data_IF_037176372502
#
_entry.id   IF_037176372502
#
_cell.length_a   1.000
_cell.length_b   1.000
_cell.length_c   1.000
_cell.angle_alpha   90.00
_cell.angle_beta   90.00
_cell.angle_gamma   90.00
#
_symmetry.space_group_name_H-M   'P 1'
#
loop_
_entity.id
_entity.type
_entity.pdbx_description
1 polymer ?
#
# COMPACT_ATOMS: atom_id res chain seq x y z
N UNK A 1 33.47 8.62 32.93
CA UNK A 1 32.99 7.37 31.53
C UNK A 1 31.58 7.26 31.49
N UNK A 2 31.46 6.34 32.47
CA UNK A 2 29.54 5.82 32.79
C UNK A 2 29.06 6.84 32.39
N UNK A 3 28.88 8.00 32.62
CA UNK A 3 27.81 8.81 32.23
C UNK A 3 27.71 9.42 30.87
N UNK A 4 28.54 9.89 30.51
CA UNK A 4 28.77 9.42 28.60
C UNK A 4 28.26 8.77 28.09
N UNK A 5 28.85 6.98 28.26
CA UNK A 5 28.16 6.30 28.09
C UNK A 5 26.35 5.89 28.11
N UNK A 6 25.86 6.05 29.00
CA UNK A 6 24.47 6.57 29.30
C UNK A 6 24.20 7.64 28.68
N UNK A 7 24.46 8.55 28.72
CA UNK A 7 23.72 10.16 27.63
C UNK A 7 24.28 9.62 25.83
N UNK A 8 24.95 8.46 25.73
CA UNK A 8 25.16 8.63 24.76
C UNK A 8 23.66 7.18 24.25
N UNK A 9 23.29 6.13 25.27
CA UNK A 9 22.08 5.30 24.97
C UNK A 9 20.63 6.32 25.01
N UNK A 10 20.92 7.01 26.15
CA UNK A 10 19.76 7.83 26.04
C UNK A 10 19.45 8.38 24.54
N UNK A 11 20.28 9.07 24.24
CA UNK A 11 20.28 10.06 22.82
C UNK A 11 20.24 9.06 21.83
N UNK A 12 20.35 7.65 21.69
CA UNK A 12 20.50 6.91 20.35
C UNK A 12 18.38 6.46 20.60
N UNK A 13 18.15 6.36 21.84
CA UNK A 13 16.65 6.01 21.81
C UNK A 13 16.17 7.19 21.67
N UNK A 14 16.26 8.55 21.85
CA UNK A 14 15.37 9.73 21.82
C UNK A 14 15.45 9.60 19.91
N UNK A 15 16.50 9.46 18.99
CA UNK A 15 17.02 9.63 17.81
C UNK A 15 15.96 8.01 17.11
N UNK A 16 15.93 7.30 18.14
CA UNK A 16 14.97 5.96 17.37
C UNK A 16 13.19 6.55 17.92
N UNK A 17 13.34 7.02 18.84
CA UNK A 17 11.90 7.60 18.77
C UNK A 17 11.30 8.71 17.70
N UNK A 18 12.30 9.65 17.54
CA UNK A 18 12.46 10.74 16.48
C UNK A 18 11.89 10.11 14.88
N UNK A 19 13.44 8.94 14.55
CA UNK A 19 13.07 8.55 13.36
C UNK A 19 11.96 7.68 12.99
N UNK A 20 11.53 7.07 14.14
CA UNK A 20 10.44 6.20 14.02
C UNK A 20 8.69 6.86 14.17
N UNK A 21 8.58 8.23 14.26
CA UNK A 21 7.52 8.85 14.45
C UNK A 21 6.84 8.81 15.51
N UNK A 22 7.59 8.28 16.72
CA UNK A 22 6.92 8.44 17.93
C UNK A 22 6.84 8.81 18.55
N UNK A 23 7.35 10.21 18.48
CA UNK A 23 7.08 11.72 19.06
C UNK A 23 6.11 12.15 18.37
N UNK A 24 6.11 12.44 16.70
CA UNK A 24 5.50 13.30 16.27
C UNK A 24 3.70 12.73 16.49
N UNK A 25 3.53 11.36 16.67
CA UNK A 25 1.99 10.67 16.80
C UNK A 25 1.86 11.48 18.33
N UNK A 26 2.70 11.28 19.13
CA UNK A 26 2.56 11.40 21.01
C UNK A 26 1.94 13.29 20.62
N UNK A 27 3.03 13.79 20.01
CA UNK A 27 2.28 15.15 20.23
C UNK A 27 1.43 15.08 19.21
N UNK A 28 0.77 15.05 18.22
CA UNK A 28 -0.25 15.06 17.42
C UNK A 28 -1.65 14.74 18.27
N UNK A 29 -1.29 14.01 19.31
CA UNK A 29 -2.71 13.06 19.93
C UNK A 29 -2.59 14.44 21.46
N UNK A 30 -1.37 14.68 22.12
CA UNK A 30 -1.50 15.72 23.07
C UNK A 30 -2.42 17.26 22.39
N UNK A 31 -2.04 17.28 21.00
CA UNK A 31 -2.31 18.36 20.61
C UNK A 31 -3.94 18.46 20.48
N UNK A 32 -4.28 17.66 19.96
CA UNK A 32 -5.84 17.10 19.82
C UNK A 32 -6.39 17.15 21.66
N UNK A 33 -6.10 16.81 22.43
CA UNK A 33 -6.25 16.61 23.40
C UNK A 33 -6.06 18.04 24.38
N UNK A 34 -5.48 18.93 24.07
CA UNK A 34 -5.40 20.41 24.07
C UNK A 34 -6.46 21.29 23.23
N UNK A 35 -6.19 20.79 22.28
CA UNK A 35 -7.59 21.71 21.66
C UNK A 35 -9.21 20.86 21.54
N UNK A 36 -9.65 20.51 22.14
CA UNK A 36 -10.73 19.72 22.71
C UNK A 36 -11.40 20.94 23.65
N UNK A 37 -12.33 21.24 23.25
CA UNK A 37 -13.42 22.29 23.48
C UNK A 37 -14.06 22.00 25.50
N UNK A 38 -14.29 20.99 24.87
CA UNK A 38 -15.00 20.43 26.66
C UNK A 38 -14.05 19.33 26.92
N UNK A 39 -13.05 19.46 27.71
CA UNK A 39 -12.11 18.52 28.59
C UNK A 39 -12.72 16.90 28.70
N UNK A 40 -11.92 16.04 28.16
CA UNK A 40 -12.42 14.50 28.34
C UNK A 40 -12.43 14.47 30.49
N UNK A 41 -13.65 13.94 30.58
CA UNK A 41 -13.48 13.30 32.23
C UNK A 41 -12.28 12.32 32.47
N UNK A 42 -11.87 11.83 31.56
CA UNK A 42 -10.76 10.49 31.73
C UNK A 42 -10.01 11.29 30.38
N UNK A 43 -8.89 11.82 30.66
CA UNK A 43 -7.78 12.03 29.26
C UNK A 43 -6.95 11.05 29.18
N UNK A 44 -6.56 9.80 30.07
CA UNK A 44 -6.11 8.60 29.55
C UNK A 44 -6.97 7.91 27.91
N UNK A 45 -8.02 7.68 28.54
CA UNK A 45 -9.23 7.26 27.42
C UNK A 45 -9.02 7.66 26.45
N UNK A 46 -8.81 9.02 26.22
CA UNK A 46 -8.77 9.81 25.31
C UNK A 46 -7.94 9.75 24.04
N UNK A 47 -6.45 9.49 24.88
CA UNK A 47 -4.99 9.29 24.55
C UNK A 47 -5.17 7.48 23.74
N UNK A 48 -6.01 6.90 24.53
CA UNK A 48 -5.68 5.35 24.27
C UNK A 48 -6.39 5.43 22.98
N UNK A 49 -7.67 6.01 23.07
CA UNK A 49 -8.84 5.55 21.85
C UNK A 49 -7.79 6.51 21.04
N UNK A 50 -7.41 7.53 20.63
CA UNK A 50 -6.92 8.33 19.72
C UNK A 50 -5.20 8.15 19.20
N UNK A 51 -4.57 7.22 19.77
CA UNK A 51 -3.71 6.72 19.31
C UNK A 51 -3.71 5.14 18.85
N UNK A 52 -5.18 4.14 19.36
CA UNK A 52 -5.61 3.26 18.29
C UNK A 52 -6.06 3.80 17.15
N UNK A 53 -6.82 4.92 16.95
CA UNK A 53 -7.64 5.76 15.74
C UNK A 53 -6.36 6.00 15.06
N UNK A 54 -4.88 6.33 15.50
CA UNK A 54 -4.40 6.82 14.22
C UNK A 54 -3.62 6.08 13.27
N UNK A 55 -4.48 5.15 12.23
CA UNK A 55 -4.64 4.66 11.04
C UNK A 55 -4.07 5.26 10.29
N UNK A 56 -3.04 4.72 9.17
CA UNK A 56 -2.25 5.70 7.93
C UNK A 56 -3.17 7.19 8.07
N UNK A 57 -1.69 8.06 7.48
CA UNK A 57 -2.07 9.38 7.74
C UNK A 57 -2.91 9.58 7.00
N UNK A 58 -3.85 10.84 6.69
CA UNK A 58 -4.72 10.79 5.48
C UNK A 58 -4.14 11.18 4.06
N UNK A 59 -2.85 11.78 3.99
CA UNK A 59 -1.95 11.79 3.18
C UNK A 59 -1.65 10.64 1.96
N UNK A 60 -1.18 9.64 3.35
CA UNK A 60 -0.59 8.26 3.08
C UNK A 60 -2.05 7.61 2.29
N UNK A 61 -3.30 8.00 2.78
CA UNK A 61 -4.38 6.86 1.89
C UNK A 61 -4.78 7.70 0.99
N UNK A 62 -4.60 8.99 0.62
CA UNK A 62 -4.84 9.67 -0.99
C UNK A 62 -3.45 8.72 -1.82
N UNK A 63 -2.37 8.91 -1.16
CA UNK A 63 -1.62 8.86 -1.96
C UNK A 63 -1.61 7.36 -2.71
N UNK A 64 -2.13 6.11 -1.56
CA UNK A 64 -2.30 4.90 -2.13
C UNK A 64 -3.86 4.64 -2.60
N UNK A 65 -4.36 5.53 -2.84
CA UNK A 65 -5.66 5.73 -3.40
C UNK A 65 -5.46 5.93 -4.92
N UNK A 66 -4.33 6.76 -4.98
CA UNK A 66 -3.66 7.66 -6.73
C UNK A 66 -3.15 6.60 -7.27
N UNK A 67 -2.23 5.47 -6.77
CA UNK A 67 -1.29 4.79 -7.12
C UNK A 67 -2.43 3.38 -7.23
N UNK A 68 -2.92 2.94 -6.58
CA UNK A 68 -4.53 1.91 -6.91
C UNK A 68 -4.88 2.54 -8.48
N UNK A 69 -5.26 3.56 -8.39
CA UNK A 69 -6.12 4.55 -9.57
C UNK A 69 -5.34 4.08 -11.12
N UNK A 70 -3.89 4.33 -10.55
CA UNK A 70 -2.93 3.94 -11.74
C UNK A 70 -2.84 3.09 -12.14
N UNK A 71 -2.66 1.54 -11.09
CA UNK A 71 -2.44 0.65 -11.62
C UNK A 71 -3.46 -0.32 -11.93
N UNK A 72 -4.79 0.04 -11.82
CA UNK A 72 -6.03 -0.34 -11.98
C UNK A 72 -6.66 -0.29 -13.62
N UNK A 73 -6.42 1.33 -14.03
CA UNK A 73 -5.97 1.78 -15.36
C UNK A 73 -5.38 1.33 -16.20
N UNK A 74 -3.72 0.81 -15.52
CA UNK A 74 -2.32 0.50 -16.71
C UNK A 74 -2.89 -1.07 -16.52
N UNK A 75 -3.30 -1.39 -15.70
CA UNK A 75 -4.00 -2.78 -16.18
C UNK A 75 -5.05 -3.18 -17.19
N UNK A 76 -6.22 -2.04 -16.85
CA UNK A 76 -7.52 -2.09 -17.66
C UNK A 76 -6.98 -2.19 -19.71
N UNK A 77 -5.86 -1.10 -19.52
CA UNK A 77 -4.95 -0.82 -21.13
C UNK A 77 -4.34 -2.41 -21.34
N UNK A 78 -3.72 -2.91 -20.31
CA UNK A 78 -2.54 -3.88 -20.91
C UNK A 78 -3.45 -4.84 -21.20
N UNK A 79 -4.80 -5.55 -20.40
CA UNK A 79 -5.68 -6.40 -20.82
C UNK A 79 -6.43 -6.27 -22.21
N UNK A 80 -6.67 -4.74 -22.14
CA UNK A 80 -7.00 -4.59 -23.72
C UNK A 80 -6.55 -4.87 -25.27
N UNK A 81 -5.17 -4.24 -24.57
CA UNK A 81 -3.96 -4.29 -25.84
C UNK A 81 -3.87 -6.40 -26.46
N UNK A 82 -3.54 -6.84 -24.66
CA UNK A 82 -3.17 -8.21 -24.85
C UNK A 82 -4.79 -8.60 -25.73
N UNK A 83 -5.53 -8.70 -25.45
CA UNK A 83 -6.99 -8.85 -26.09
C UNK A 83 -7.10 -8.53 -27.57
N UNK A 84 -6.73 -7.23 -28.10
CA UNK A 84 -6.67 -7.04 -29.46
C UNK A 84 -5.33 -8.04 -30.23
N UNK A 85 -3.94 -8.26 -29.64
CA UNK A 85 -2.80 -8.56 -30.28
C UNK A 85 -2.94 -10.07 -30.34
N UNK A 86 -4.16 -10.98 -29.44
CA UNK A 86 -4.77 -12.00 -29.62
C UNK A 86 -5.48 -12.06 -30.72
N UNK A 87 -6.78 -11.36 -31.19
CA UNK A 87 -7.48 -11.45 -32.32
C UNK A 87 -6.80 -11.08 -33.62
N UNK A 88 -5.84 -9.60 -33.35
CA UNK A 88 -4.68 -9.70 -34.50
C UNK A 88 -3.82 -10.98 -35.09
N UNK A 89 -3.15 -11.68 -33.94
CA UNK A 89 -2.74 -13.10 -33.67
C UNK A 89 -3.44 -14.17 -35.12
N UNK A 90 -4.87 -14.23 -34.14
CA UNK A 90 -5.66 -14.81 -35.07
C UNK A 90 -6.10 -14.79 -36.23
N UNK A 91 -6.17 -13.58 -36.74
CA UNK A 91 -6.58 -13.31 -38.17
C UNK A 91 -5.82 -13.40 -38.71
N UNK A 92 -4.16 -13.43 -38.79
CA UNK A 92 -3.13 -13.50 -39.54
C UNK A 92 -2.85 -14.99 -39.71
N UNK A 93 -3.12 -15.91 -38.70
CA UNK A 93 -3.02 -17.21 -38.65
C UNK A 93 -3.83 -17.96 -40.17
N UNK A 94 -2.81 -18.21 -41.26
CA UNK A 94 -3.73 -18.86 -42.58
C UNK A 94 -4.29 -20.05 -42.71
N UNK A 95 -5.61 -19.87 -43.12
CA UNK A 95 -6.30 -21.00 -42.97
C UNK A 95 -5.68 -22.33 -42.78
N UNK A 96 -4.96 -22.95 -43.80
CA UNK A 96 -4.20 -24.07 -43.05
C UNK A 96 -3.79 -24.32 -41.77
N UNK A 97 -2.96 -23.60 -41.55
CA UNK A 97 -2.33 -23.35 -40.38
C UNK A 97 -3.21 -23.75 -39.01
N UNK A 98 -4.37 -22.89 -39.03
CA UNK A 98 -5.57 -23.23 -38.08
C UNK A 98 -5.50 -24.99 -38.17
N UNK A 99 -6.18 -25.08 -39.27
CA UNK A 99 -6.31 -26.93 -39.64
C UNK A 99 -5.25 -27.36 -39.02
N UNK A 100 -4.12 -26.85 -39.37
CA UNK A 100 -2.82 -27.94 -38.41
C UNK A 100 -3.33 -27.96 -37.02
N UNK A 101 -3.26 -26.69 -36.35
CA UNK A 101 -3.34 -26.68 -34.74
C UNK A 101 -4.41 -27.54 -34.49
N UNK A 102 -5.29 -27.31 -35.25
CA UNK A 102 -7.00 -27.91 -34.11
C UNK A 102 -6.59 -29.60 -34.97
N UNK A 103 -6.12 -30.10 -35.42
CA UNK A 103 -5.80 -31.81 -35.83
C UNK A 103 -5.05 -31.90 -34.59
N UNK A 104 -3.58 -31.47 -34.76
CA UNK A 104 -2.29 -31.85 -33.64
C UNK A 104 -3.24 -31.81 -32.13
N UNK A 105 -4.21 -30.92 -31.65
CA UNK A 105 -4.47 -30.48 -30.53
C UNK A 105 -5.21 -32.13 -30.32
N UNK A 106 -5.94 -32.14 -31.48
CA UNK A 106 -7.00 -33.43 -30.92
C UNK A 106 -6.33 -34.49 -30.88
N UNK A 107 -5.30 -34.64 -31.89
CA UNK A 107 -4.12 -35.98 -31.54
C UNK A 107 -3.41 -35.88 -30.02
N UNK A 108 -3.45 -34.85 -29.69
CA UNK A 108 -2.91 -34.59 -28.33
C UNK A 108 -3.83 -35.13 -27.06
N UNK A 109 -5.32 -34.67 -27.61
CA UNK A 109 -6.10 -35.50 -26.55
C UNK A 109 -6.36 -36.77 -26.67
N UNK A 110 -5.91 -37.19 -27.15
CA UNK A 110 -6.20 -38.40 -27.55
C UNK A 110 -5.22 -39.41 -27.35
N UNK A 111 -4.03 -39.16 -26.35
CA UNK A 111 -3.05 -39.92 -25.49
C UNK A 111 -3.18 -39.60 -24.18
#
# INVERSE_FOLDING_TARGET
LAHLASESKREQFRRYLEKSGVLDTLTSVLVALYEEPEKPNNALDFIKLHLGAAGPEPADTEALRTELADLQQKCSELMEENKELRIKRQTKIPPYQKKRKKSIKGIMLMR
#
